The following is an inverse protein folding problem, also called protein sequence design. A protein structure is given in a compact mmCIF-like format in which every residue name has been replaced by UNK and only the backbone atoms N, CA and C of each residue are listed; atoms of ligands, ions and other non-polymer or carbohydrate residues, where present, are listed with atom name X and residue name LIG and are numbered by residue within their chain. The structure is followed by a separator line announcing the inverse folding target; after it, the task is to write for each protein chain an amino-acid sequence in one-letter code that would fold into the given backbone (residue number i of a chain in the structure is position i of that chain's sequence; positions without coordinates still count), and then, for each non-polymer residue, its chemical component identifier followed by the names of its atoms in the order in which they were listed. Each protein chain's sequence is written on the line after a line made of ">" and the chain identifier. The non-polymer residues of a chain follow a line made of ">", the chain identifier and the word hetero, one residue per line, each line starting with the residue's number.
data_IF_756651794665
#
_entry.id   IF_756651794665
#
_cell.length_a   1.000
_cell.length_b   1.000
_cell.length_c   1.000
_cell.angle_alpha   90.00
_cell.angle_beta   90.00
_cell.angle_gamma   90.00
#
_symmetry.space_group_name_H-M   'P 1'
#
loop_
_entity.id
_entity.type
_entity.pdbx_description
1 polymer ?
#
# COMPACT_ATOMS: atom_id res chain seq x y z
N UNK A 1 -22.06 -12.15 -19.52
CA UNK A 1 -20.92 -12.38 -18.26
C UNK A 1 -20.92 -10.67 -18.47
N UNK A 2 -21.29 -9.76 -17.81
CA UNK A 2 -21.24 -8.62 -17.49
C UNK A 2 -19.41 -8.87 -16.95
N UNK A 3 -18.63 -7.99 -18.17
CA UNK A 3 -17.47 -7.03 -17.81
C UNK A 3 -17.81 -6.05 -16.90
N UNK A 4 -18.19 -6.08 -15.92
CA UNK A 4 -18.09 -4.76 -15.05
C UNK A 4 -16.70 -4.00 -15.39
N UNK A 5 -16.74 -3.00 -15.88
CA UNK A 5 -15.59 -1.94 -16.29
C UNK A 5 -15.47 -1.49 -14.72
N UNK A 6 -14.41 -1.97 -14.29
CA UNK A 6 -14.31 -0.76 -12.89
C UNK A 6 -15.00 -0.02 -12.20
N UNK A 7 -14.84 -0.02 -10.94
CA UNK A 7 -15.22 1.18 -10.32
C UNK A 7 -13.92 2.01 -10.51
N UNK A 8 -14.49 3.41 -10.13
CA UNK A 8 -13.68 4.55 -10.66
C UNK A 8 -12.40 4.50 -9.93
N UNK A 9 -10.69 4.17 -10.91
CA UNK A 9 -9.64 4.23 -9.92
C UNK A 9 -9.61 5.76 -8.79
N UNK A 10 -9.92 6.48 -9.03
CA UNK A 10 -10.72 7.61 -7.94
C UNK A 10 -11.22 6.88 -6.65
N UNK A 11 -11.96 6.39 -7.07
CA UNK A 11 -13.17 5.92 -6.02
C UNK A 11 -12.14 4.94 -4.85
N UNK A 12 -11.65 3.90 -5.79
CA UNK A 12 -10.91 2.81 -4.96
C UNK A 12 -9.64 3.26 -4.37
N UNK A 13 -8.88 4.72 -4.52
CA UNK A 13 -7.71 5.55 -3.78
C UNK A 13 -8.71 6.11 -2.56
N UNK A 14 -9.79 6.75 -2.74
CA UNK A 14 -10.52 7.61 -1.58
C UNK A 14 -10.56 6.30 -0.67
N UNK A 15 -11.22 5.32 -1.32
CA UNK A 15 -12.08 4.31 0.07
C UNK A 15 -10.83 3.70 0.60
N UNK A 16 -9.85 3.44 0.04
CA UNK A 16 -8.16 2.72 0.87
C UNK A 16 -8.39 3.43 1.60
N UNK A 17 -8.86 5.14 1.99
CA UNK A 17 -8.34 5.36 3.42
C UNK A 17 -9.90 5.92 4.13
N UNK A 18 -10.63 4.98 4.42
CA UNK A 18 -11.83 5.38 4.78
C UNK A 18 -11.90 3.99 5.48
N UNK A 19 -11.52 3.96 7.36
CA UNK A 19 -11.56 3.17 7.98
C UNK A 19 -12.54 2.32 8.76
N UNK A 20 -13.87 2.81 7.87
CA UNK A 20 -14.97 2.12 8.19
C UNK A 20 -15.49 0.89 7.37
N UNK A 21 -14.33 0.34 6.70
CA UNK A 21 -14.30 -0.93 6.27
C UNK A 21 -13.39 -1.62 6.33
N UNK A 22 -13.50 -3.63 5.91
CA UNK A 22 -12.28 -4.45 5.71
C UNK A 22 -11.61 -4.60 4.60
N UNK A 23 -12.09 -4.17 3.72
CA UNK A 23 -11.55 -4.03 2.22
C UNK A 23 -10.17 -3.56 1.57
N UNK A 24 -9.42 -3.23 2.53
CA UNK A 24 -8.40 -2.34 2.34
C UNK A 24 -7.42 -3.27 1.77
N UNK A 25 -6.97 -4.39 2.11
CA UNK A 25 -6.08 -5.29 1.45
C UNK A 25 -6.66 -5.49 0.01
N UNK A 26 -7.84 -5.83 -0.53
CA UNK A 26 -8.70 -5.65 -1.33
C UNK A 26 -7.93 -4.85 -2.71
N UNK A 27 -8.45 -3.66 -2.08
CA UNK A 27 -8.51 -2.74 -2.64
C UNK A 27 -6.70 -2.23 -2.87
N UNK A 28 -5.59 -2.43 -2.11
CA UNK A 28 -4.24 -2.46 -2.18
C UNK A 28 -4.00 -3.44 -3.82
N UNK A 29 -4.43 -4.35 -3.24
CA UNK A 29 -4.24 -5.73 -4.46
C UNK A 29 -4.47 -4.93 -5.83
N UNK A 30 -5.90 -4.58 -5.75
CA UNK A 30 -6.28 -3.98 -7.30
C UNK A 30 -5.54 -3.11 -7.55
N UNK A 31 -4.60 -1.82 -7.17
CA UNK A 31 -4.02 -0.85 -7.46
C UNK A 31 -2.72 -1.14 -7.85
N UNK A 32 -2.23 -2.43 -7.39
CA UNK A 32 -0.82 -3.12 -7.65
C UNK A 32 -1.17 -4.08 -8.56
N UNK A 33 -1.90 -4.38 -9.32
CA UNK A 33 -2.36 -4.71 -10.23
C UNK A 33 -2.70 -3.66 -11.65
N UNK A 34 -3.29 -2.80 -11.25
CA UNK A 34 -3.20 -1.24 -12.06
C UNK A 34 -2.39 -0.30 -11.37
N UNK A 35 -1.37 -0.36 -11.70
CA UNK A 35 -0.26 0.67 -11.01
C UNK A 35 -0.72 2.05 -11.64
N UNK A 36 -0.90 3.28 -11.18
CA UNK A 36 -1.08 4.23 -11.33
C UNK A 36 -0.26 5.49 -10.57
N UNK A 37 0.41 6.17 -10.76
CA UNK A 37 0.99 6.96 -10.00
C UNK A 37 0.71 8.48 -9.19
N UNK A 38 -0.84 8.49 -9.52
CA UNK A 38 -1.79 9.24 -8.63
C UNK A 38 -2.34 8.00 -7.54
N UNK A 39 -2.05 7.02 -7.24
CA UNK A 39 -1.86 6.34 -6.28
C UNK A 39 -1.11 6.45 -5.11
N UNK A 40 0.18 6.52 -5.48
CA UNK A 40 1.35 6.37 -4.68
C UNK A 40 1.15 7.42 -3.02
N UNK A 41 0.30 9.33 -3.16
CA UNK A 41 -0.17 9.52 -2.03
C UNK A 41 -0.84 9.23 -1.36
N UNK A 42 -2.32 8.11 -1.81
CA UNK A 42 -2.90 7.41 -1.24
C UNK A 42 -2.08 6.07 -0.30
N UNK A 43 -1.29 5.19 -0.97
CA UNK A 43 -0.44 4.14 -0.36
C UNK A 43 0.09 4.89 0.57
N UNK A 44 0.74 6.14 0.77
CA UNK A 44 1.47 6.38 1.49
C UNK A 44 0.37 7.15 2.61
N UNK A 45 -0.67 7.51 2.74
CA UNK A 45 -1.46 7.23 3.55
C UNK A 45 -2.03 6.34 4.40
N UNK A 46 -2.19 5.24 3.61
CA UNK A 46 -3.15 4.04 4.29
C UNK A 46 -1.68 3.43 5.07
N UNK A 47 -0.33 3.45 4.61
CA UNK A 47 0.73 2.60 5.76
C UNK A 47 0.59 3.62 7.15
N UNK A 48 -0.09 4.98 7.00
CA UNK A 48 -0.03 5.81 8.38
C UNK A 48 -1.57 5.51 9.06
N UNK A 49 -2.34 4.53 8.40
CA UNK A 49 -3.94 4.28 9.03
C UNK A 49 -3.26 3.53 9.96
N UNK A 50 -2.31 2.85 10.71
CA UNK A 50 -2.56 2.07 11.78
C UNK A 50 -2.30 3.34 13.25
N UNK A 51 -3.35 2.96 14.59
CA UNK A 51 -3.55 1.81 14.52
C UNK A 51 -5.40 1.99 13.84
N UNK A 52 -6.08 3.02 12.99
CA UNK A 52 -7.46 3.05 12.90
C UNK A 52 -7.55 1.71 12.15
N UNK A 53 -7.02 0.87 11.82
CA UNK A 53 -7.36 -0.28 11.15
C UNK A 53 -7.11 -1.68 12.12
N UNK A 54 -7.61 -1.45 13.28
CA UNK A 54 -7.41 -2.81 14.47
C UNK A 54 -7.95 -3.99 13.72
N UNK A 55 -8.82 -4.37 12.90
CA UNK A 55 -8.79 -5.82 12.07
C UNK A 55 -7.88 -6.67 11.65
N UNK A 56 -6.44 -5.37 10.89
CA UNK A 56 -5.15 -5.70 10.61
C UNK A 56 -4.18 -6.16 11.32
N UNK A 57 -4.05 -5.75 12.59
CA UNK A 57 -2.94 -5.70 14.11
C UNK A 57 -2.61 -7.19 14.28
N UNK A 58 -3.12 -8.31 13.63
CA UNK A 58 -3.04 -10.19 13.39
C UNK A 58 -1.56 -10.59 13.46
N UNK A 59 -0.79 -9.62 12.65
CA UNK A 59 0.76 -9.93 12.44
C UNK A 59 1.45 -8.47 12.49
N UNK A 60 1.20 -7.65 13.36
CA UNK A 60 1.41 -6.43 13.87
C UNK A 60 1.48 -5.56 12.53
N UNK A 61 0.23 -5.47 11.54
CA UNK A 61 0.13 -5.15 10.31
C UNK A 61 1.52 -5.29 9.08
N UNK A 62 2.20 -6.34 9.44
CA UNK A 62 3.14 -7.26 8.32
C UNK A 62 2.54 -7.64 7.20
N UNK A 63 1.26 -8.15 6.68
CA UNK A 63 1.12 -8.41 5.55
C UNK A 63 0.40 -7.14 5.18
N UNK A 64 -0.12 -6.12 5.80
CA UNK A 64 -0.80 -5.01 5.30
C UNK A 64 0.55 -3.69 4.90
N UNK A 65 1.29 -3.88 5.34
CA UNK A 65 2.70 -3.60 5.03
C UNK A 65 3.32 -3.62 3.74
N UNK A 66 3.35 -5.38 3.29
CA UNK A 66 3.58 -5.84 2.50
C UNK A 66 2.78 -5.75 1.70
N UNK A 67 1.82 -5.28 1.49
CA UNK A 67 0.62 -5.74 0.23
C UNK A 67 1.18 -4.32 0.11
N UNK A 68 1.05 -2.72 0.85
CA UNK A 68 1.35 -1.33 0.40
C UNK A 68 2.19 -1.40 -0.50
N UNK A 69 3.55 -1.60 0.10
CA UNK A 69 5.22 -1.25 -0.31
C UNK A 69 4.96 -2.53 -1.78
N UNK A 70 4.22 -3.48 -1.84
CA UNK A 70 4.61 -4.21 -3.18
C UNK A 70 3.21 -3.46 -4.16
N UNK A 71 2.32 -2.86 -3.57
CA UNK A 71 1.63 -1.48 -4.53
C UNK A 71 2.60 -0.63 -5.00
N UNK A 72 3.08 0.04 -3.94
CA UNK A 72 4.32 1.20 -4.48
C UNK A 72 5.69 0.39 -5.38
N UNK A 73 5.95 -0.64 -4.87
CA UNK A 73 7.06 -1.05 -6.18
C UNK A 73 6.57 -1.48 -7.81
N UNK A 74 5.31 -1.98 -7.81
CA UNK A 74 4.75 -1.76 -8.86
C UNK A 74 4.87 -0.61 -9.72
N UNK A 75 4.36 0.45 -8.69
CA UNK A 75 4.31 1.77 -9.66
C UNK A 75 5.45 2.32 -10.16
N UNK A 76 6.91 2.26 -9.17
CA UNK A 76 7.96 1.96 -9.55
C UNK A 76 8.34 3.72 -9.94
N UNK A 77 7.63 4.40 -9.95
CA UNK A 77 7.85 6.03 -9.69
C UNK A 77 9.22 6.46 -8.86
N UNK A 78 10.03 7.69 -9.33
CA UNK A 78 10.99 7.94 -7.96
C UNK A 78 9.97 8.40 -6.54
N UNK A 79 8.72 8.63 -6.61
CA UNK A 79 8.23 9.38 -5.58
C UNK A 79 8.02 8.03 -4.91
N UNK A 80 7.05 6.99 -6.08
CA UNK A 80 6.95 5.79 -5.11
C UNK A 80 8.02 5.21 -4.35
N UNK A 81 9.46 4.83 -4.80
CA UNK A 81 10.33 4.69 -4.56
C UNK A 81 11.06 5.48 -3.26
N UNK A 82 10.99 6.76 -3.29
CA UNK A 82 11.20 7.44 -2.09
C UNK A 82 10.29 7.38 -1.17
N UNK A 83 8.86 6.77 -1.20
CA UNK A 83 8.14 6.00 -0.22
C UNK A 83 8.61 5.15 0.79
N UNK A 84 9.14 4.24 -0.02
CA UNK A 84 9.72 2.92 0.07
C UNK A 84 10.85 3.52 1.21
N UNK A 85 11.99 4.12 0.61
CA UNK A 85 12.82 4.94 1.22
C UNK A 85 12.47 5.23 2.83
N UNK A 86 11.44 5.90 2.84
CA UNK A 86 10.89 6.66 4.13
C UNK A 86 10.85 5.39 5.17
N UNK A 87 9.90 4.54 4.50
CA UNK A 87 9.84 3.47 5.02
C UNK A 87 10.33 2.28 5.93
N UNK A 88 11.47 2.52 5.13
CA UNK A 88 13.26 1.36 5.43
C UNK A 88 13.57 2.42 6.88
N UNK A 89 13.48 3.46 7.00
CA UNK A 89 13.83 4.28 8.52
C UNK A 89 12.71 4.55 9.24
N UNK A 90 11.63 3.63 9.00
CA UNK A 90 10.64 4.09 10.37
C UNK A 90 10.72 3.53 11.48
N UNK A 91 10.46 3.92 12.43
CA UNK A 91 10.53 3.10 13.85
C UNK A 91 9.94 1.96 13.80
N UNK A 92 8.85 2.04 13.36
CA UNK A 92 7.79 0.80 13.09
C UNK A 92 8.62 -0.39 12.69
N UNK A 93 9.03 -1.38 13.31
CA UNK A 93 10.11 -2.72 13.25
C UNK A 93 8.98 -3.61 12.11
N UNK A 94 8.39 -3.67 11.65
CA UNK A 94 7.52 -4.60 10.51
C UNK A 94 7.75 -3.60 9.49
N UNK A 95 7.02 -2.83 9.48
CA UNK A 95 7.10 -1.88 8.79
C UNK A 95 8.52 -1.07 7.91
N UNK A 96 9.47 -1.18 8.59
CA UNK A 96 10.96 -1.33 8.39
C UNK A 96 11.44 -2.66 7.86
N UNK A 97 10.89 -3.34 8.17
CA UNK A 97 11.87 -5.05 7.47
C UNK A 97 10.69 -4.76 6.04
N UNK A 98 9.70 -4.94 5.91
CA UNK A 98 9.13 -4.81 5.03
C UNK A 98 9.42 -3.72 3.71
N UNK A 99 10.24 -2.68 4.30
CA UNK A 99 10.71 -1.89 3.50
C UNK A 99 12.00 -2.12 3.00
N UNK A 100 12.75 -2.34 3.74
CA UNK A 100 14.25 -2.67 3.11
C UNK A 100 14.35 -4.06 2.54
N UNK A 101 13.35 -5.01 2.69
CA UNK A 101 13.29 -5.98 1.81
C UNK A 101 12.97 -5.75 0.38
N UNK A 102 12.44 -4.62 0.05
CA UNK A 102 12.07 -4.16 -1.27
C UNK A 102 12.80 -3.11 -1.95
N UNK A 103 13.95 -2.94 -1.29
CA UNK A 103 14.59 -1.63 -1.68
C UNK A 103 15.65 -2.86 -1.79
N UNK A 104 16.26 -3.87 -1.73
CA UNK A 104 17.20 -4.92 -1.94
C UNK A 104 16.56 -5.71 -3.23
N UNK A 105 15.63 -5.72 -3.68
CA UNK A 105 15.14 -6.59 -5.01
C UNK A 105 14.80 -5.41 -6.20
N UNK A 106 14.79 -4.34 -5.62
CA UNK A 106 14.75 -2.69 -6.63
C UNK A 106 16.31 -2.59 -7.02
N UNK A 107 17.04 -2.55 -6.24
CA UNK A 107 18.50 -2.69 -6.71
C UNK A 107 19.54 -2.99 -7.48
N UNK A 108 18.88 -4.83 -7.88
CA UNK A 108 19.19 -5.35 -8.66
C UNK A 108 18.16 -5.52 -10.07
#
# INVERSE_FOLDING_TARGET
>A
MTCDLPSDFAAERERLLDPAHDEHEDIIGYLQDYPDPASVPYLKRAIALKPALAYLDYDDYGAYYKKCLWALQAIGTAEAIAVIRECASADDEALRAQALYRLERIAQ
#
